data_IF_136639166650
#
_entry.id   IF_136639166650
#
_cell.length_a   1.000
_cell.length_b   1.000
_cell.length_c   1.000
_cell.angle_alpha   90.00
_cell.angle_beta   90.00
_cell.angle_gamma   90.00
#
_symmetry.space_group_name_H-M   'P 1'
#
loop_
_entity.id
_entity.type
_entity.pdbx_description
1 polymer ?
#
# COMPACT_ATOMS: atom_id res chain seq x y z
N UNK A 1 -12.13 -22.65 -9.38
CA UNK A 1 -11.00 -22.25 -8.99
C UNK A 1 -10.82 -22.60 -7.60
N UNK A 2 -9.49 -23.45 -7.42
CA UNK A 2 -9.31 -23.78 -5.89
C UNK A 2 -8.12 -22.84 -5.54
N UNK A 3 -8.33 -22.38 -4.15
CA UNK A 3 -7.56 -21.41 -3.37
C UNK A 3 -6.58 -22.14 -2.78
N UNK A 4 -6.48 -23.45 -2.60
CA UNK A 4 -5.61 -23.99 -1.70
C UNK A 4 -4.58 -24.35 -2.70
N UNK A 5 -4.89 -24.46 -4.05
CA UNK A 5 -3.61 -24.85 -4.93
C UNK A 5 -2.76 -23.43 -5.42
N UNK A 6 -4.18 -22.54 -5.59
CA UNK A 6 -3.21 -21.27 -5.88
C UNK A 6 -2.06 -20.33 -4.61
N UNK A 7 -2.95 -20.57 -3.76
CA UNK A 7 -1.86 -19.55 -2.61
C UNK A 7 -0.54 -20.30 -2.46
N UNK A 8 -0.41 -21.48 -2.69
CA UNK A 8 1.53 -21.80 -2.21
C UNK A 8 2.05 -20.88 -3.49
N UNK A 9 1.47 -20.17 -4.51
CA UNK A 9 2.18 -19.50 -5.35
C UNK A 9 2.46 -17.91 -5.20
N UNK A 10 1.44 -17.50 -4.09
CA UNK A 10 1.67 -16.22 -3.49
C UNK A 10 2.83 -16.16 -2.30
N UNK A 11 3.67 -15.03 -2.31
CA UNK A 11 4.81 -14.66 -1.10
C UNK A 11 3.49 -14.86 0.23
N UNK A 12 4.03 -15.41 0.95
CA UNK A 12 3.69 -15.64 2.50
C UNK A 12 1.80 -16.34 2.13
N UNK A 13 1.86 -17.09 1.36
CA UNK A 13 0.85 -17.56 0.56
C UNK A 13 -0.88 -16.67 1.04
N UNK A 14 -0.42 -15.59 0.51
CA UNK A 14 -1.39 -14.54 0.10
C UNK A 14 -1.84 -14.05 -1.23
N UNK A 15 -3.02 -14.70 -1.59
CA UNK A 15 -4.00 -14.43 -2.08
C UNK A 15 -4.37 -13.38 -2.63
N UNK A 16 -5.01 -12.76 -3.94
CA UNK A 16 -5.92 -11.41 -4.08
C UNK A 16 -6.76 -11.31 -3.45
N UNK A 17 -6.89 -10.49 -2.35
CA UNK A 17 -7.65 -10.17 -1.37
C UNK A 17 -8.78 -9.01 -2.30
N UNK A 18 -10.22 -9.17 -2.01
CA UNK A 18 -11.15 -7.82 -2.10
C UNK A 18 -10.96 -6.90 -0.91
N UNK A 19 -10.63 -6.16 -0.91
CA UNK A 19 -11.00 -5.23 0.34
C UNK A 19 -11.49 -4.05 0.03
N UNK A 20 -12.58 -3.34 -1.17
CA UNK A 20 -13.40 -2.06 -1.40
C UNK A 20 -14.05 -2.18 -2.52
N UNK A 21 -15.07 -1.68 -2.64
CA UNK A 21 -15.70 -1.40 -4.42
C UNK A 21 -16.88 -0.61 -4.12
N UNK A 22 -16.98 0.18 -5.44
CA UNK A 22 -17.86 0.50 -5.86
C UNK A 22 -19.28 -0.06 -6.51
N UNK A 23 -20.35 0.59 -6.10
CA UNK A 23 -21.77 -0.53 -6.34
C UNK A 23 -22.18 -0.61 -8.02
N UNK A 24 -21.00 -0.35 -9.19
CA UNK A 24 -21.23 0.25 -10.23
C UNK A 24 -20.10 -1.36 -10.67
N UNK A 25 -19.30 -2.19 -9.79
CA UNK A 25 -18.46 -3.18 -9.92
C UNK A 25 -16.85 -2.63 -9.94
N UNK A 26 -16.55 -1.58 -9.98
CA UNK A 26 -14.81 -1.17 -9.43
C UNK A 26 -14.69 -1.75 -8.41
N UNK A 27 -13.07 -2.21 -7.81
CA UNK A 27 -12.83 -2.86 -6.44
C UNK A 27 -11.06 -2.43 -6.40
N UNK A 28 -11.04 -1.89 -5.06
CA UNK A 28 -9.73 -2.22 -4.75
C UNK A 28 -9.44 -3.70 -4.62
N UNK A 29 -8.41 -4.18 -5.06
CA UNK A 29 -7.47 -5.69 -4.25
C UNK A 29 -6.57 -5.24 -4.42
N UNK A 30 -6.28 -6.12 -3.16
CA UNK A 30 -4.64 -6.60 -2.39
C UNK A 30 -4.15 -7.83 -3.39
N UNK A 31 -2.69 -7.73 -3.58
CA UNK A 31 -2.56 -9.12 -3.94
C UNK A 31 -1.05 -8.93 -3.72
N UNK A 32 -0.11 -10.22 -3.32
CA UNK A 32 1.21 -10.63 -2.47
C UNK A 32 1.69 -10.72 -4.19
N UNK A 33 2.82 -10.32 -4.28
CA UNK A 33 3.67 -10.63 -5.53
C UNK A 33 3.80 -12.65 -5.40
N UNK A 34 3.97 -12.78 -7.24
CA UNK A 34 3.82 -14.11 -6.75
C UNK A 34 5.66 -14.49 -5.68
N UNK A 35 5.85 -15.73 -5.49
CA UNK A 35 7.04 -16.44 -4.80
C UNK A 35 8.07 -16.54 -5.84
N UNK A 36 9.34 -15.76 -5.40
CA UNK A 36 10.22 -15.67 -6.21
C UNK A 36 10.83 -17.09 -6.70
N UNK A 37 10.44 -18.13 -5.92
CA UNK A 37 11.10 -19.36 -6.25
C UNK A 37 9.83 -20.23 -7.43
N UNK A 38 9.18 -19.43 -7.63
CA UNK A 38 7.65 -19.99 -8.89
C UNK A 38 8.40 -19.63 -10.00
N UNK A 39 8.33 -19.75 -10.98
CA UNK A 39 8.62 -19.48 -12.53
C UNK A 39 7.30 -19.41 -13.19
N UNK A 40 6.30 -20.20 -12.55
CA UNK A 40 4.92 -20.45 -13.68
C UNK A 40 4.39 -19.23 -12.84
N UNK A 41 3.70 -18.48 -14.01
CA UNK A 41 2.75 -17.57 -13.75
C UNK A 41 1.57 -17.63 -13.99
N UNK A 42 1.27 -18.90 -14.51
CA UNK A 42 -0.34 -19.13 -14.81
C UNK A 42 -1.32 -19.05 -13.83
N UNK A 43 -1.01 -19.49 -12.36
CA UNK A 43 -1.91 -18.74 -11.09
C UNK A 43 -2.22 -18.00 -11.18
N UNK A 44 -1.43 -16.47 -10.73
CA UNK A 44 -1.72 -15.27 -11.27
C UNK A 44 -2.43 -14.96 -12.54
N UNK A 45 -2.22 -15.13 -13.61
CA UNK A 45 -3.14 -14.91 -14.66
C UNK A 45 -4.57 -15.27 -14.41
N UNK A 46 -4.47 -16.44 -13.82
CA UNK A 46 -5.88 -17.08 -13.70
C UNK A 46 -6.32 -16.31 -12.92
N UNK A 47 -6.01 -16.10 -11.57
CA UNK A 47 -6.55 -15.20 -10.51
C UNK A 47 -6.88 -13.52 -11.19
N UNK A 48 -6.17 -12.85 -11.92
CA UNK A 48 -6.15 -11.91 -12.66
C UNK A 48 -7.67 -11.95 -12.98
N UNK A 49 -7.47 -12.47 -14.44
CA UNK A 49 -8.79 -12.91 -14.92
C UNK A 49 -10.07 -13.66 -14.24
N UNK A 50 -9.62 -14.29 -13.27
CA UNK A 50 -11.06 -14.14 -11.86
C UNK A 50 -11.26 -12.89 -11.77
N UNK A 51 -10.44 -11.80 -11.54
CA UNK A 51 -10.72 -10.77 -11.12
C UNK A 51 -11.63 -9.55 -11.77
N UNK A 52 -10.89 -9.62 -13.31
CA UNK A 52 -11.46 -9.24 -14.36
C UNK A 52 -12.90 -9.88 -14.32
N UNK A 53 -13.38 -10.88 -14.80
CA UNK A 53 -14.83 -11.35 -14.84
C UNK A 53 -15.88 -11.18 -13.58
N UNK A 54 -15.33 -10.95 -12.66
CA UNK A 54 -16.15 -10.63 -11.44
C UNK A 54 -16.60 -9.00 -11.47
N UNK A 55 -16.19 -8.32 -12.33
CA UNK A 55 -16.52 -6.87 -12.70
C UNK A 55 -17.59 -7.11 -13.68
N UNK A 56 -19.09 -6.68 -13.22
CA UNK A 56 -19.97 -6.68 -13.61
C UNK A 56 -20.23 -6.17 -15.87
N UNK A 57 -19.06 -5.10 -15.64
CA UNK A 57 -18.21 -4.74 -16.91
C UNK A 57 -17.21 -5.52 -18.05
N UNK A 58 -16.25 -6.91 -16.79
CA UNK A 58 -15.69 -7.30 -17.40
C UNK A 58 -14.35 -6.76 -17.65
N UNK A 59 -13.93 -5.50 -17.52
CA UNK A 59 -13.55 -4.80 -17.67
C UNK A 59 -11.77 -4.83 -17.51
N UNK A 60 -10.40 -4.72 -18.64
CA UNK A 60 -9.09 -4.76 -17.79
C UNK A 60 -9.03 -4.70 -16.57
N UNK A 61 -8.45 -5.33 -15.35
CA UNK A 61 -7.66 -4.87 -14.66
C UNK A 61 -6.68 -4.34 -14.14
N UNK A 62 -6.25 -2.84 -13.34
CA UNK A 62 -4.89 -2.12 -13.49
C UNK A 62 -4.55 -2.65 -12.13
N UNK A 63 -3.13 -2.88 -12.69
CA UNK A 63 -2.13 -3.54 -11.72
C UNK A 63 -1.10 -2.19 -11.14
N UNK A 64 -0.99 -2.02 -9.75
CA UNK A 64 0.55 -0.90 -9.26
C UNK A 64 1.35 -1.72 -8.82
N UNK A 65 2.23 -2.35 -9.24
CA UNK A 65 3.38 -2.87 -8.65
C UNK A 65 4.31 -2.20 -8.02
N UNK A 66 4.09 -2.36 -6.59
CA UNK A 66 4.86 -1.37 -5.85
C UNK A 66 5.63 -1.21 -5.23
N UNK A 67 6.67 -2.45 -5.05
CA UNK A 67 7.73 -3.40 -5.06
C UNK A 67 8.66 -2.29 -5.96
N UNK A 68 8.37 -1.97 -7.56
CA UNK A 68 9.11 -1.63 -8.52
C UNK A 68 9.10 0.25 -8.26
N UNK A 69 8.03 0.64 -7.59
CA UNK A 69 7.28 2.27 -7.81
C UNK A 69 7.66 3.18 -6.37
N UNK A 70 7.61 2.41 -5.30
CA UNK A 70 7.54 2.71 -4.35
C UNK A 70 8.82 2.00 -3.19
N UNK A 71 8.80 3.23 -2.21
CA UNK A 71 10.05 2.83 -0.92
C UNK A 71 9.94 1.36 -0.28
N UNK A 72 10.31 0.88 -0.40
CA UNK A 72 10.42 -0.30 1.00
C UNK A 72 10.23 0.18 2.20
N UNK A 73 9.51 -0.83 3.42
CA UNK A 73 9.32 -0.32 4.76
C UNK A 73 10.61 -0.09 5.36
N UNK A 74 11.63 -0.47 5.14
CA UNK A 74 12.99 -0.42 5.65
C UNK A 74 13.46 1.16 5.12
N UNK A 75 13.33 1.68 4.09
CA UNK A 75 13.14 2.87 3.52
C UNK A 75 12.64 3.94 3.84
N UNK A 76 11.46 3.50 4.38
CA UNK A 76 10.50 4.75 4.86
C UNK A 76 11.19 4.71 6.08
N UNK A 77 11.20 3.87 7.07
CA UNK A 77 11.89 4.15 8.40
C UNK A 77 13.14 4.65 8.57
N UNK A 78 14.19 4.75 7.35
CA UNK A 78 15.32 5.21 7.57
C UNK A 78 15.03 7.06 6.99
N UNK A 79 14.15 7.29 6.20
CA UNK A 79 13.59 8.57 5.64
C UNK A 79 12.88 9.19 7.17
N UNK A 80 12.20 8.52 8.18
CA UNK A 80 11.87 8.90 9.54
C UNK A 80 12.61 9.36 10.14
N UNK A 81 13.60 8.35 10.51
CA UNK A 81 14.81 8.68 11.33
C UNK A 81 15.70 9.93 11.39
N UNK A 82 15.92 10.36 9.78
CA UNK A 82 16.42 11.30 8.75
C UNK A 82 15.61 12.57 9.32
N UNK A 83 14.41 12.59 9.36
CA UNK A 83 13.61 13.47 9.50
C UNK A 83 12.78 13.59 11.06
N UNK A 84 13.08 13.40 11.81
CA UNK A 84 13.01 13.30 13.06
C UNK A 84 14.75 13.79 13.88
N UNK A 85 15.77 13.39 13.31
CA UNK A 85 16.83 13.83 13.88
C UNK A 85 17.14 15.55 13.32
N UNK A 86 16.71 15.72 12.05
CA UNK A 86 16.88 17.30 11.69
C UNK A 86 15.72 18.08 12.48
N UNK A 87 14.18 17.37 13.09
CA UNK A 87 12.86 18.01 13.81
C UNK A 87 13.76 17.96 15.16
N UNK A 88 14.22 17.16 16.11
CA UNK A 88 14.99 16.90 17.44
C UNK A 88 15.69 17.46 17.82
N UNK A 89 16.61 18.43 17.24
CA UNK A 89 17.51 19.18 17.78
C UNK A 89 17.68 19.54 19.25
N UNK A 90 18.68 19.30 19.58
CA UNK A 90 18.84 19.71 21.51
C UNK A 90 19.72 20.96 21.58
N UNK A 91 20.50 21.69 21.10
CA UNK A 91 20.96 23.09 21.11
C UNK A 91 20.45 23.72 19.95
N UNK A 92 20.95 25.16 21.00
CA UNK A 92 20.88 26.31 19.96
C UNK A 92 22.02 26.87 18.76
N UNK A 93 23.06 26.33 18.98
CA UNK A 93 24.00 26.03 17.65
C UNK A 93 23.93 25.12 17.06
N UNK A 94 23.19 23.68 16.98
CA UNK A 94 22.74 22.74 16.28
C UNK A 94 21.16 23.39 15.38
N UNK A 95 20.64 23.83 16.41
CA UNK A 95 19.39 24.73 15.25
C UNK A 95 20.32 25.39 14.38
N UNK A 96 20.92 26.43 14.23
CA UNK A 96 21.37 27.71 13.35
C UNK A 96 21.93 27.18 12.64
N UNK A 97 22.87 25.97 12.53
CA UNK A 97 23.70 25.56 11.51
C UNK A 97 23.11 24.14 11.13
N UNK A 98 21.58 24.04 11.74
CA UNK A 98 20.84 22.94 10.77
C UNK A 98 19.45 24.30 9.97
N UNK A 99 19.45 25.23 10.00
CA UNK A 99 18.42 26.03 9.73
C UNK A 99 18.61 27.00 8.45
N UNK A 100 20.24 27.26 8.57
CA UNK A 100 20.68 27.95 6.93
C UNK A 100 20.84 27.07 6.00
N UNK A 101 20.61 25.04 6.19
CA UNK A 101 20.57 24.45 5.28
C UNK A 101 19.40 23.32 5.12
N UNK A 102 18.02 24.23 6.31
CA UNK A 102 17.20 23.12 6.63
C UNK A 102 16.43 22.34 5.20
N UNK A 103 16.20 23.08 4.14
CA UNK A 103 15.44 22.93 3.19
C UNK A 103 16.36 21.15 2.26
N UNK A 104 17.41 21.56 2.04
CA UNK A 104 18.42 20.34 1.56
C UNK A 104 18.56 19.26 2.23
N UNK A 105 18.88 19.64 3.88
CA UNK A 105 18.44 18.83 5.19
C UNK A 105 16.93 17.76 5.10
N UNK A 106 16.21 18.09 4.80
CA UNK A 106 14.63 18.22 4.80
C UNK A 106 14.71 16.78 3.42
N UNK A 107 15.39 17.50 1.84
CA UNK A 107 15.23 16.91 1.01
C UNK A 107 16.31 15.62 0.45
N UNK A 108 16.83 15.67 1.89
CA UNK A 108 18.03 14.22 1.83
C UNK A 108 17.54 13.35 2.82
N UNK A 109 16.46 13.82 3.55
CA UNK A 109 15.59 12.48 4.21
C UNK A 109 14.63 11.86 3.07
N UNK A 110 14.05 12.60 1.92
CA UNK A 110 13.34 12.11 1.17
C UNK A 110 12.15 11.39 1.56
N UNK A 111 11.67 12.02 3.05
CA UNK A 111 10.39 11.62 3.32
C UNK A 111 9.22 12.27 2.56
N UNK A 112 8.97 13.45 2.64
CA UNK A 112 8.03 14.51 1.14
C UNK A 112 8.55 13.38 0.22
N UNK A 113 9.02 12.87 -0.60
CA UNK A 113 8.93 12.60 -2.01
C UNK A 113 8.30 11.07 -1.60
N UNK A 114 8.86 10.15 -0.51
CA UNK A 114 7.72 8.98 -0.56
C UNK A 114 6.05 9.36 0.02
N UNK A 115 6.16 10.49 0.28
CA UNK A 115 4.41 10.73 0.99
C UNK A 115 3.86 11.28 -0.43
N UNK A 116 4.37 11.59 -1.31
CA UNK A 116 4.15 12.46 -2.87
C UNK A 116 4.12 11.67 -3.68
N UNK A 117 4.85 10.52 -3.56
CA UNK A 117 4.49 9.17 -4.83
C UNK A 117 3.29 8.43 -3.93
N UNK A 118 3.36 8.10 -2.72
CA UNK A 118 2.11 7.45 -2.63
C UNK A 118 1.16 7.93 -2.61
N UNK A 119 0.77 9.12 -2.32
CA UNK A 119 -0.43 10.36 -2.74
C UNK A 119 -0.52 10.19 -4.40
N UNK A 120 0.25 10.27 -5.36
CA UNK A 120 0.10 9.94 -6.59
C UNK A 120 -0.19 8.78 -7.19
N UNK A 121 0.19 8.06 -6.82
CA UNK A 121 -0.14 6.24 -7.18
C UNK A 121 -2.12 6.25 -6.46
N UNK A 122 -2.20 6.51 -5.36
CA UNK A 122 -3.53 6.71 -4.85
C UNK A 122 -4.69 7.37 -5.50
N UNK A 123 -4.39 8.85 -6.04
CA UNK A 123 -4.50 9.62 -7.19
C UNK A 123 -5.04 8.72 -8.48
N UNK A 124 -3.78 8.23 -8.98
CA UNK A 124 -4.33 7.11 -10.10
C UNK A 124 -5.19 6.53 -10.28
N UNK A 125 -4.86 5.38 -8.86
CA UNK A 125 -5.96 4.16 -8.78
C UNK A 125 -7.23 4.55 -8.35
N UNK A 126 -7.78 6.15 -7.83
CA UNK A 126 -8.86 6.49 -7.51
C UNK A 126 -9.39 7.51 -8.87
N UNK A 127 -8.61 7.27 -9.70
CA UNK A 127 -9.69 7.80 -10.95
C UNK A 127 -9.77 6.52 -11.85
N UNK A 128 -8.76 5.37 -11.50
CA UNK A 128 -9.67 4.36 -12.69
C UNK A 128 -10.34 4.01 -11.83
N UNK A 129 -10.88 3.50 -10.61
CA UNK A 129 -11.77 3.35 -9.51
C UNK A 129 -13.14 4.42 -10.25
N UNK A 130 -13.21 5.61 -10.63
CA UNK A 130 -14.14 6.32 -11.26
C UNK A 130 -14.44 5.90 -12.03
N UNK A 131 -13.21 5.59 -13.05
CA UNK A 131 -13.79 5.18 -14.45
C UNK A 131 -14.25 3.54 -14.29
N UNK A 132 -14.83 2.97 -13.78
CA UNK A 132 -14.91 1.66 -13.33
C UNK A 132 -14.16 0.23 -13.83
N UNK A 133 -12.71 0.85 -13.58
CA UNK A 133 -12.02 -0.09 -13.74
C UNK A 133 -11.15 -0.99 -12.13
N UNK A 134 -11.08 -1.73 -12.29
CA UNK A 134 -10.67 -2.29 -10.97
C UNK A 134 -9.37 -1.97 -10.75
N UNK A 135 -9.12 -2.00 -9.55
CA UNK A 135 -7.23 -1.61 -9.93
C UNK A 135 -6.57 -2.84 -8.81
N UNK A 136 -5.64 -3.40 -8.71
CA UNK A 136 -5.07 -4.26 -7.75
C UNK A 136 -3.69 -3.74 -7.24
N UNK A 137 -3.20 -3.39 -5.95
CA UNK A 137 -2.02 -3.36 -5.10
C UNK A 137 -1.55 -4.43 -5.07
N UNK A 138 0.12 -4.64 -5.97
CA UNK A 138 0.63 -5.71 -6.06
C UNK A 138 1.51 -5.35 -4.84
N UNK A 139 2.24 -5.80 -3.93
CA UNK A 139 3.42 -6.03 -2.74
C UNK A 139 3.99 -7.10 -2.55
N UNK A 140 5.42 -7.40 -2.33
CA UNK A 140 5.82 -8.48 -2.62
C UNK A 140 4.89 -10.30 -1.33
N UNK A 141 4.65 -8.96 0.14
CA UNK A 141 3.34 -9.89 1.13
C UNK A 141 2.31 -8.57 0.90
N UNK A 142 2.08 -8.31 0.50
CA UNK A 142 0.85 -7.39 0.28
C UNK A 142 0.62 -6.81 1.65
N UNK A 143 1.31 -6.18 2.72
CA UNK A 143 0.98 -6.25 4.31
C UNK A 143 1.42 -4.47 4.69
N UNK A 144 2.27 -4.30 3.93
CA UNK A 144 2.35 -2.18 4.07
C UNK A 144 2.01 -1.49 2.72
N UNK A 145 2.92 -1.10 2.13
CA UNK A 145 2.09 -0.28 1.22
C UNK A 145 0.65 -0.40 0.70
N UNK A 146 0.56 -1.98 0.92
CA UNK A 146 -0.84 -2.08 -0.23
C UNK A 146 -1.86 -1.45 1.02
N UNK A 147 -1.42 -2.02 2.13
CA UNK A 147 -2.64 -1.19 2.79
C UNK A 147 -2.74 0.17 2.97
N UNK A 148 -1.74 0.57 3.02
CA UNK A 148 -1.10 2.18 2.48
C UNK A 148 -2.73 2.94 1.37
N UNK A 149 -2.42 2.60 0.52
CA UNK A 149 -3.05 2.61 -0.66
C UNK A 149 -4.34 2.51 -0.70
N UNK A 150 -4.58 1.07 -0.19
CA UNK A 150 -5.45 0.56 -0.14
C UNK A 150 -6.64 1.53 0.83
N UNK A 151 -6.47 1.48 1.99
CA UNK A 151 -6.81 2.63 3.20
C UNK A 151 -7.37 4.07 2.32
N UNK A 152 -6.10 4.61 1.78
CA UNK A 152 -6.53 6.29 1.08
C UNK A 152 -7.02 6.28 -0.35
N UNK A 153 -7.14 5.43 -0.83
CA UNK A 153 -8.49 5.00 -1.71
C UNK A 153 -10.03 5.50 -0.92
N UNK A 154 -9.88 4.25 0.11
CA UNK A 154 -11.13 4.23 0.74
C UNK A 154 -11.67 5.52 1.31
N UNK A 155 -10.98 6.17 1.94
CA UNK A 155 -10.59 7.71 2.67
C UNK A 155 -10.95 8.26 1.55
N UNK A 156 -10.53 8.48 0.24
CA UNK A 156 -11.23 9.14 -0.89
C UNK A 156 -11.70 9.25 -1.46
N UNK A 157 -12.89 8.15 -1.50
CA UNK A 157 -14.08 7.60 -2.37
C UNK A 157 -15.55 7.26 -1.44
N UNK A 158 -14.92 7.02 0.03
CA UNK A 158 -15.86 6.72 0.56
C UNK A 158 -16.45 7.53 1.82
N UNK A 159 -17.05 8.58 2.28
CA UNK A 159 -17.39 9.31 3.28
C UNK A 159 -17.99 8.55 5.02
N UNK A 160 -17.89 7.15 5.00
CA UNK A 160 -18.05 6.33 5.78
C UNK A 160 -16.59 6.33 6.37
N UNK A 161 -15.48 6.42 6.33
CA UNK A 161 -14.12 6.67 6.66
C UNK A 161 -13.55 7.70 7.11
N UNK A 162 -14.24 8.69 6.58
CA UNK A 162 -14.20 10.05 7.25
C UNK A 162 -14.45 10.28 8.34
N UNK A 163 -15.45 9.60 9.44
CA UNK A 163 -16.07 9.32 11.03
C UNK A 163 -15.13 8.15 11.58
N UNK A 164 -14.57 8.69 12.40
CA UNK A 164 -14.05 8.30 14.28
C UNK A 164 -14.05 6.91 13.91
N UNK A 165 -15.65 5.87 14.04
CA UNK A 165 -15.72 5.04 13.92
C UNK A 165 -15.46 4.54 12.57
N UNK A 166 -15.67 4.87 11.56
CA UNK A 166 -15.30 4.56 10.11
C UNK A 166 -13.93 4.57 10.10
N UNK A 167 -13.52 4.92 10.39
CA UNK A 167 -12.07 5.44 10.53
C UNK A 167 -11.31 3.68 11.56
N UNK A 168 -11.77 3.80 12.64
CA UNK A 168 -11.38 2.52 13.37
C UNK A 168 -11.81 1.10 12.59
N UNK A 169 -12.76 0.96 11.83
CA UNK A 169 -13.61 0.07 11.18
C UNK A 169 -11.86 -0.16 9.64
N UNK A 170 -11.83 0.78 9.35
CA UNK A 170 -10.60 0.93 8.28
C UNK A 170 -9.46 0.34 8.55
N UNK A 171 -8.85 0.72 9.82
CA UNK A 171 -7.65 0.32 10.68
C UNK A 171 -7.92 -1.55 10.87
N UNK A 172 -9.36 -1.74 11.29
CA UNK A 172 -9.64 -3.10 11.99
C UNK A 172 -9.51 -4.34 10.32
N UNK A 173 -9.94 -3.73 9.40
CA UNK A 173 -10.37 -4.36 8.32
C UNK A 173 -8.87 -4.51 7.40
N UNK A 174 -7.89 -2.79 7.09
CA UNK A 174 -6.62 -2.83 5.87
C UNK A 174 -5.76 -3.39 6.86
N UNK A 175 -5.73 -3.17 7.87
CA UNK A 175 -4.42 -3.44 9.23
C UNK A 175 -4.65 -4.78 9.55
N UNK A 176 -5.64 -4.69 10.76
CA UNK A 176 -5.36 -5.73 11.83
C UNK A 176 -5.62 -7.04 11.01
N UNK A 177 -6.89 -7.12 10.19
CA UNK A 177 -7.73 -8.61 9.60
C UNK A 177 -6.86 -8.70 8.41
N UNK A 178 -5.98 -7.83 7.13
CA UNK A 178 -5.14 -8.37 6.50
C UNK A 178 -3.79 -8.37 6.96
N UNK A 179 -3.27 -9.06 8.77
CA UNK A 179 -2.26 -9.33 8.98
C UNK A 179 -0.98 -7.67 8.54
N UNK A 180 -1.39 -6.65 8.86
CA UNK A 180 0.22 -6.16 8.85
C UNK A 180 1.17 -6.27 10.06
N UNK A 181 2.06 -6.92 10.04
CA UNK A 181 3.16 -6.95 10.81
C UNK A 181 3.46 -5.85 12.30
N UNK A 182 2.48 -5.54 12.94
CA UNK A 182 2.21 -4.28 13.89
C UNK A 182 3.90 -4.44 14.65
N UNK A 183 3.73 -5.62 15.35
CA UNK A 183 5.28 -6.05 16.31
C UNK A 183 6.63 -6.32 15.54
N UNK A 184 6.91 -6.33 14.13
CA UNK A 184 7.66 -6.44 14.08
C UNK A 184 8.03 -5.33 13.19
N UNK A 185 7.30 -4.52 12.53
CA UNK A 185 7.63 -2.76 11.96
C UNK A 185 7.98 -1.59 13.43
N UNK A 186 7.04 -2.34 14.31
CA UNK A 186 7.62 -1.72 15.41
C UNK A 186 8.69 -1.70 16.54
N UNK A 187 9.06 -2.89 16.02
CA UNK A 187 10.33 -4.04 16.90
C UNK A 187 10.22 -4.10 18.23
N UNK A 188 8.53 -4.39 18.59
CA UNK A 188 8.22 -5.25 19.69
C UNK A 188 8.43 -6.03 20.23
N UNK A 189 8.99 -7.11 19.30
CA UNK A 189 9.45 -8.41 19.88
C UNK A 189 10.91 -8.58 19.27
N UNK A 190 12.35 -8.88 19.52
CA UNK A 190 13.03 -9.22 19.60
C UNK A 190 13.69 -10.22 19.32
#
# INVERSE_FOLDING_TARGET
MNLSKTAPHFAGHRVPTWSWGLSSGASVVRMAALDPSISDSRQKDVMIDAISRASPRQLPVRIFNLDETCPSYKDVQSSFLKLKDICALSTPHEFWETDSNYLSKLDSTKWLHHISSCLNITLEATKCILENTTVIFSEHEGRDLSAILSSLVQIILDPLYHTITGFELLIQKEWVALGHPFTERHRLIS
#
